data_IF_951095734208
#
_entry.id   IF_951095734208
#
_cell.length_a   1.000
_cell.length_b   1.000
_cell.length_c   1.000
_cell.angle_alpha   90.00
_cell.angle_beta   90.00
_cell.angle_gamma   90.00
#
_symmetry.space_group_name_H-M   'P 1'
#
loop_
_entity.id
_entity.type
_entity.pdbx_description
1 polymer ?
#
# COMPACT_ATOMS: atom_id res chain seq x y z
N UNK A 1 -0.37 16.42 0.18
CA UNK A 1 0.43 15.80 -0.72
C UNK A 1 0.38 14.34 0.32
N UNK A 2 0.89 13.65 1.33
CA UNK A 2 0.88 12.42 2.04
C UNK A 2 -0.16 12.07 2.72
N UNK A 3 -0.24 13.06 3.73
CA UNK A 3 -1.52 13.74 4.38
C UNK A 3 -2.94 13.04 3.50
N UNK A 4 -3.17 13.37 2.33
CA UNK A 4 -4.10 12.86 1.87
C UNK A 4 -4.01 11.38 1.14
N UNK A 5 -3.03 10.84 0.91
CA UNK A 5 -2.83 9.62 0.92
C UNK A 5 -3.45 8.29 1.97
N UNK A 6 -3.21 8.92 3.11
CA UNK A 6 -3.34 8.56 4.20
C UNK A 6 -4.72 8.58 4.65
N UNK A 7 -5.66 9.82 4.27
CA UNK A 7 -6.64 9.87 4.95
C UNK A 7 -7.81 9.25 4.00
N UNK A 8 -7.22 8.80 2.87
CA UNK A 8 -8.16 7.67 1.93
C UNK A 8 -7.72 6.30 2.29
N UNK A 9 -6.47 6.30 2.71
CA UNK A 9 -6.16 4.74 3.54
C UNK A 9 -7.32 4.37 4.92
N UNK A 10 -7.22 5.83 5.40
CA UNK A 10 -8.11 4.91 6.67
C UNK A 10 -9.44 5.15 5.95
N UNK A 11 -9.94 5.10 4.89
CA UNK A 11 -11.65 4.79 4.34
C UNK A 11 -10.94 3.65 4.05
N UNK A 12 -10.51 2.62 3.98
CA UNK A 12 -10.17 1.61 3.16
C UNK A 12 -9.54 1.73 1.71
N UNK A 13 -9.25 2.90 0.92
CA UNK A 13 -8.52 2.88 -0.06
C UNK A 13 -6.99 2.87 0.04
N UNK A 14 -6.42 1.41 -1.15
CA UNK A 14 -5.45 1.26 -0.69
C UNK A 14 -4.70 1.58 -2.56
N UNK A 15 -4.97 2.15 -3.19
CA UNK A 15 -4.80 2.34 -4.36
C UNK A 15 -5.26 3.66 -4.41
N UNK A 16 -4.45 4.81 -5.10
CA UNK A 16 -4.83 5.77 -5.49
C UNK A 16 -3.92 6.67 -6.68
N UNK A 17 -4.50 7.59 -8.11
CA UNK A 17 -3.81 8.22 -8.83
C UNK A 17 -4.13 9.97 -8.63
N UNK A 18 -3.67 11.04 -8.38
CA UNK A 18 -4.55 12.22 -8.25
C UNK A 18 -3.50 12.92 -8.49
N UNK A 19 -3.27 14.53 -9.25
CA UNK A 19 -2.64 15.31 -9.43
C UNK A 19 -3.12 16.14 -8.39
N UNK A 20 -1.71 17.50 -8.83
CA UNK A 20 -2.02 19.37 -8.67
C UNK A 20 -1.73 19.66 -9.82
N UNK A 21 -1.26 20.84 -9.77
CA UNK A 21 -0.51 22.13 -11.12
C UNK A 21 0.76 21.32 -10.98
N UNK A 22 1.21 21.16 -10.42
CA UNK A 22 2.53 20.94 -10.42
C UNK A 22 3.52 19.48 -10.46
N UNK A 23 2.66 18.69 -9.63
CA UNK A 23 3.02 16.89 -9.68
C UNK A 23 1.89 15.84 -10.08
N UNK A 24 2.33 14.87 -10.09
CA UNK A 24 1.54 13.93 -10.24
C UNK A 24 1.64 12.47 -9.47
N UNK A 25 0.72 12.51 -8.68
CA UNK A 25 1.20 10.89 -7.35
C UNK A 25 0.45 9.65 -7.78
N UNK A 26 1.24 9.02 -7.23
CA UNK A 26 0.66 7.41 -7.49
C UNK A 26 0.87 6.80 -5.96
N UNK A 27 -0.14 6.33 -4.84
CA UNK A 27 0.15 5.61 -4.14
C UNK A 27 -0.61 4.09 -4.01
N UNK A 28 0.55 2.93 -3.80
CA UNK A 28 -0.28 1.76 -3.43
C UNK A 28 -0.13 1.49 -2.12
N UNK A 29 -0.68 0.57 -1.86
CA UNK A 29 -0.53 -0.78 -0.44
C UNK A 29 -1.19 -1.84 -0.54
N UNK A 30 -0.63 -2.97 -0.58
CA UNK A 30 -0.61 -4.21 -1.06
C UNK A 30 -0.04 -4.77 -0.22
N UNK A 31 -0.63 -6.43 -0.05
CA UNK A 31 0.02 -7.63 0.82
C UNK A 31 -0.18 -8.87 -0.24
N UNK A 32 1.20 -9.44 0.16
CA UNK A 32 1.49 -10.70 -0.68
C UNK A 32 2.07 -11.53 0.46
N UNK A 33 2.00 -12.94 0.18
CA UNK A 33 2.52 -14.14 0.74
C UNK A 33 4.18 -14.50 1.09
N UNK A 34 4.23 -15.18 1.65
CA UNK A 34 6.08 -15.50 1.54
C UNK A 34 6.64 -16.19 -0.04
N UNK A 35 5.24 -16.09 -1.17
CA UNK A 35 5.85 -16.40 -2.23
C UNK A 35 5.41 -16.21 -3.05
N UNK A 36 5.11 -14.35 -2.63
CA UNK A 36 4.58 -13.11 -3.37
C UNK A 36 3.55 -13.65 -4.33
N UNK A 37 2.63 -14.05 -3.50
CA UNK A 37 1.22 -14.29 -4.52
C UNK A 37 -0.04 -13.40 -3.82
N UNK A 38 -0.34 -12.27 -4.50
CA UNK A 38 -1.06 -10.89 -4.15
C UNK A 38 -2.42 -11.61 -3.39
N UNK A 39 -2.76 -11.05 -2.20
CA UNK A 39 -3.04 -11.28 -0.79
C UNK A 39 -4.40 -10.22 -0.93
N UNK A 40 -5.92 -10.23 -0.98
CA UNK A 40 -6.61 -9.51 -0.55
C UNK A 40 -7.07 -9.76 0.66
N UNK A 41 -7.53 -8.35 1.76
CA UNK A 41 -7.14 -8.75 2.67
C UNK A 41 -9.15 -8.39 3.17
N UNK A 42 -9.24 -9.03 3.67
CA UNK A 42 -10.77 -9.22 4.31
C UNK A 42 -11.57 -8.11 4.72
N UNK A 43 -11.02 -7.71 5.53
CA UNK A 43 -11.40 -6.17 5.80
C UNK A 43 -10.18 -4.99 6.31
N UNK A 44 -10.34 -4.06 6.19
CA UNK A 44 -9.22 -3.14 6.15
C UNK A 44 -9.73 -2.29 6.89
N UNK A 45 -8.67 -1.57 7.94
CA UNK A 45 -8.62 -0.99 9.01
C UNK A 45 -9.90 0.25 8.97
N UNK A 46 -11.15 -0.01 9.14
CA UNK A 46 -11.92 1.33 8.98
C UNK A 46 -11.62 2.36 10.38
N UNK A 47 -11.68 3.09 10.03
CA UNK A 47 -11.33 4.03 11.54
C UNK A 47 -12.62 4.26 12.74
N UNK A 48 -13.92 3.75 11.62
CA UNK A 48 -14.99 3.18 12.23
C UNK A 48 -15.57 1.94 13.33
N UNK A 49 -13.84 1.53 13.30
CA UNK A 49 -14.37 0.00 14.53
C UNK A 49 -13.92 0.86 15.70
N UNK A 50 -14.63 0.91 16.68
CA UNK A 50 -14.45 1.35 17.99
C UNK A 50 -12.79 0.61 18.83
N UNK A 51 -11.57 0.92 17.94
CA UNK A 51 -10.60 0.21 18.88
C UNK A 51 -10.09 1.05 19.76
N UNK A 52 -10.11 0.82 21.38
CA UNK A 52 -9.26 1.13 22.50
C UNK A 52 -8.22 1.54 22.33
N UNK A 53 -7.17 1.04 21.00
CA UNK A 53 -6.07 1.67 20.54
C UNK A 53 -6.13 2.85 19.87
N UNK A 54 -4.65 3.77 20.53
CA UNK A 54 -4.03 4.56 19.91
C UNK A 54 -4.47 4.40 18.30
N UNK A 55 -5.29 5.70 17.45
CA UNK A 55 -4.80 5.91 15.77
C UNK A 55 -3.57 5.85 15.71
N UNK A 56 -2.99 4.93 15.13
CA UNK A 56 -1.39 4.95 14.46
C UNK A 56 -1.50 5.63 12.81
N UNK A 57 -0.76 6.26 12.33
CA UNK A 57 -0.69 7.49 11.17
C UNK A 57 -0.08 6.20 10.42
N UNK A 58 -0.08 5.96 9.32
CA UNK A 58 0.72 5.10 8.17
C UNK A 58 1.97 5.57 8.25
N UNK A 59 3.02 4.98 7.62
CA UNK A 59 4.02 5.27 7.44
C UNK A 59 5.19 4.85 7.89
N UNK A 60 6.82 4.65 7.51
CA UNK A 60 7.61 4.08 8.87
C UNK A 60 8.06 4.28 9.68
N UNK A 61 7.55 5.70 10.39
CA UNK A 61 7.85 5.78 12.00
C UNK A 61 6.09 5.46 12.72
N UNK A 62 5.31 4.70 11.94
CA UNK A 62 4.15 4.27 12.35
C UNK A 62 4.18 2.95 13.54
N UNK A 63 5.34 3.15 13.83
CA UNK A 63 5.27 1.54 15.09
C UNK A 63 4.91 0.11 14.33
N UNK A 64 3.76 0.06 14.73
CA UNK A 64 3.31 -1.37 14.87
C UNK A 64 2.05 -0.98 13.88
N UNK A 65 1.37 -0.19 13.12
CA UNK A 65 0.79 0.73 12.38
C UNK A 65 0.39 -0.79 11.33
N UNK A 66 1.09 -0.86 10.96
CA UNK A 66 0.96 -2.46 9.35
C UNK A 66 1.09 -3.97 10.00
N UNK A 67 1.79 -3.85 10.77
CA UNK A 67 1.58 -5.32 11.75
C UNK A 67 0.12 -5.57 11.94
N UNK A 68 -0.63 -4.43 12.82
CA UNK A 68 -2.16 -4.21 13.59
C UNK A 68 -3.18 -4.37 12.21
N UNK A 69 -2.77 -3.13 11.19
CA UNK A 69 -3.19 -3.52 9.91
C UNK A 69 -3.23 -5.39 9.17
N UNK A 70 -2.03 -6.17 8.85
CA UNK A 70 -2.17 -7.23 8.91
C UNK A 70 -3.04 -8.20 9.78
N UNK A 71 -2.77 -8.15 10.87
CA UNK A 71 -3.67 -8.41 11.88
C UNK A 71 -5.65 -8.59 11.49
N UNK A 72 -5.72 -7.82 11.46
CA UNK A 72 -7.00 -7.23 10.81
C UNK A 72 -7.45 -7.39 9.78
N UNK A 73 -6.61 -7.55 8.52
CA UNK A 73 -7.10 -7.56 7.39
C UNK A 73 -7.01 -9.79 6.93
N UNK A 74 -6.35 -10.26 8.10
CA UNK A 74 -5.71 -11.60 7.95
C UNK A 74 -6.46 -11.89 8.87
N UNK A 75 -7.14 -12.51 9.76
CA UNK A 75 -7.38 -12.48 11.18
C UNK A 75 -7.03 -14.43 10.90
N UNK A 76 -7.01 -14.83 9.60
CA UNK A 76 -6.56 -16.67 9.98
C UNK A 76 -5.54 -16.81 9.58
N UNK A 77 -4.82 -15.95 8.67
CA UNK A 77 -3.45 -16.33 8.60
C UNK A 77 -2.08 -15.69 10.25
N UNK A 78 -1.17 -16.25 9.92
CA UNK A 78 0.33 -15.41 11.05
C UNK A 78 0.72 -14.56 10.00
N UNK A 79 0.46 -13.51 10.92
CA UNK A 79 1.07 -12.04 10.45
C UNK A 79 2.30 -12.19 9.78
N UNK A 80 3.42 -13.11 10.11
CA UNK A 80 4.76 -13.65 9.70
C UNK A 80 4.78 -14.09 8.35
N UNK A 81 3.85 -14.42 7.89
CA UNK A 81 3.64 -15.03 6.86
C UNK A 81 3.23 -13.96 5.31
N UNK A 82 2.34 -12.36 5.96
CA UNK A 82 2.41 -11.97 5.30
C UNK A 82 3.55 -10.51 5.59
N UNK A 83 3.61 -10.32 3.92
CA UNK A 83 4.45 -9.01 3.53
C UNK A 83 3.44 -7.73 3.24
N UNK A 84 3.73 -6.68 3.72
CA UNK A 84 2.58 -5.31 3.04
C UNK A 84 3.77 -4.56 3.06
N UNK A 85 3.92 -4.30 1.86
CA UNK A 85 4.00 -3.06 0.94
C UNK A 85 3.44 -1.59 0.74
N UNK A 86 3.82 -0.77 0.63
CA UNK A 86 3.45 0.78 0.47
C UNK A 86 4.95 1.52 -0.31
N UNK A 87 4.02 1.90 -1.89
CA UNK A 87 4.80 2.74 -2.59
C UNK A 87 3.97 3.87 -2.68
N UNK A 88 5.00 5.60 -2.65
CA UNK A 88 4.50 6.51 -2.89
C UNK A 88 5.59 6.98 -4.15
N UNK A 89 4.85 7.29 -5.32
CA UNK A 89 5.86 7.63 -6.25
C UNK A 89 5.22 8.99 -6.57
N UNK A 90 5.85 10.09 -6.73
CA UNK A 90 5.76 11.69 -7.17
C UNK A 90 6.54 11.69 -8.52
N UNK A 91 5.53 12.21 -9.89
CA UNK A 91 6.12 12.41 -10.90
C UNK A 91 5.90 14.45 -11.29
N UNK A 92 6.76 14.82 -12.45
CA UNK A 92 6.22 15.96 -12.80
C UNK A 92 4.77 15.80 -13.37
N UNK A 93 4.00 16.96 -13.34
CA UNK A 93 2.61 16.67 -13.31
C UNK A 93 2.14 16.68 -15.18
N UNK A 94 3.39 16.91 -15.62
CA UNK A 94 3.22 16.46 -17.44
C UNK A 94 2.61 14.77 -17.40
N UNK A 95 3.17 13.97 -16.50
CA UNK A 95 2.76 12.85 -16.60
C UNK A 95 1.47 11.90 -16.58
N UNK A 96 0.82 11.01 -17.63
CA UNK A 96 -0.55 10.95 -17.36
C UNK A 96 -0.89 10.29 -16.43
N UNK A 97 -1.94 10.25 -15.69
CA UNK A 97 -2.23 8.84 -14.69
C UNK A 97 -1.62 7.05 -15.37
N UNK A 98 -2.27 6.68 -16.69
CA UNK A 98 -1.78 6.00 -16.85
C UNK A 98 -0.36 5.33 -17.08
N UNK A 99 0.98 6.48 -17.46
CA UNK A 99 2.19 6.45 -17.25
C UNK A 99 2.52 6.30 -15.88
N UNK A 100 2.17 6.71 -15.08
CA UNK A 100 2.17 6.79 -13.48
C UNK A 100 1.76 5.19 -12.56
N UNK A 101 0.94 4.95 -13.27
CA UNK A 101 0.46 3.52 -13.03
C UNK A 101 1.73 2.50 -13.31
N UNK A 102 1.78 3.21 -14.93
CA UNK A 102 3.05 1.32 -15.10
C UNK A 102 4.18 1.58 -14.88
N UNK A 103 4.93 2.77 -14.42
CA UNK A 103 5.52 3.32 -13.77
C UNK A 103 6.07 2.38 -12.45
N UNK A 104 4.84 2.53 -11.84
CA UNK A 104 5.23 2.28 -10.23
C UNK A 104 5.02 0.28 -10.51
N UNK A 105 4.00 -0.14 -11.33
CA UNK A 105 3.90 -1.41 -11.61
C UNK A 105 5.35 -2.07 -12.46
N UNK A 106 6.25 -1.20 -13.05
CA UNK A 106 7.79 -1.67 -13.29
C UNK A 106 8.49 -1.20 -12.50
N UNK A 107 8.43 -0.52 -11.57
CA UNK A 107 9.19 -0.62 -10.06
C UNK A 107 9.10 -1.42 -9.00
N UNK A 108 7.91 -2.20 -8.92
CA UNK A 108 7.70 -3.14 -8.09
C UNK A 108 8.32 -4.02 -8.31
N UNK A 109 8.03 -4.39 -9.65
CA UNK A 109 9.08 -5.83 -10.16
C UNK A 109 10.38 -5.48 -10.00
N UNK A 110 10.42 -4.46 -10.25
CA UNK A 110 12.02 -4.11 -9.95
C UNK A 110 12.70 -4.58 -8.92
N UNK A 111 12.20 -3.78 -7.89
CA UNK A 111 12.19 -3.89 -6.37
C UNK A 111 12.58 -5.38 -5.95
N UNK A 112 11.29 -6.28 -6.91
CA UNK A 112 11.02 -7.64 -6.01
C UNK A 112 12.72 -8.39 -6.92
N UNK A 113 12.46 -8.11 -8.34
CA UNK A 113 14.26 -8.62 -9.00
C UNK A 113 14.66 -8.36 -7.87
N UNK A 114 15.79 -7.22 -7.77
CA UNK A 114 17.11 -6.67 -6.79
C UNK A 114 16.79 -7.42 -5.59
N UNK A 115 15.81 -7.19 -4.62
CA UNK A 115 15.63 -7.26 -2.90
C UNK A 115 15.56 -9.38 -2.92
N UNK A 116 15.87 -9.78 -4.61
CA UNK A 116 15.29 -11.23 -4.48
C UNK A 116 14.09 -11.86 -3.50
N UNK A 117 12.72 -11.22 -3.59
CA UNK A 117 11.87 -11.60 -2.76
C UNK A 117 11.13 -12.35 -4.40
N UNK A 118 10.14 -13.28 -4.14
CA UNK A 118 9.75 -14.44 -5.13
C UNK A 118 8.06 -13.70 -4.88
N UNK A 119 7.75 -12.79 -6.07
CA UNK A 119 6.28 -12.55 -6.01
C UNK A 119 6.36 -11.86 -7.60
N UNK A 120 4.82 -11.45 -7.78
CA UNK A 120 4.42 -11.04 -9.34
C UNK A 120 3.19 -9.96 -8.53
N UNK A 121 4.09 -8.75 -8.51
CA UNK A 121 3.39 -7.07 -7.69
C UNK A 121 2.21 -7.01 -9.29
N UNK A 122 2.03 -7.54 -10.12
CA UNK A 122 1.52 -7.40 -11.26
C UNK A 122 -0.22 -7.52 -11.40
N UNK A 123 -0.39 -8.48 -10.33
CA UNK A 123 -2.03 -8.46 -9.99
C UNK A 123 -2.53 -8.00 -9.30
N UNK A 124 -1.77 -6.54 -8.64
CA UNK A 124 -2.01 -5.41 -7.51
C UNK A 124 -2.70 -4.48 -7.62
N UNK A 125 -2.19 -3.79 -9.15
CA UNK A 125 -2.59 -2.73 -9.34
C UNK A 125 -4.15 -2.50 -10.49
#
# INVERSE_FOLDING_TARGET
>A
MVELSRTYLHKGHTSMIWKDTTFSYGYFLWFEDVNGTALNPKELPDSTTSSSKPSLIAGILAGDYYHRMIEQGFPRSAPSKIRCYELFCVHIGLVTPTNVLEHCRRLSVTINDVTGCVGNPIDLL
#
